data_IF_910389735165
#
_entry.id   IF_910389735165
#
_cell.length_a   1.000
_cell.length_b   1.000
_cell.length_c   1.000
_cell.angle_alpha   90.00
_cell.angle_beta   90.00
_cell.angle_gamma   90.00
#
_symmetry.space_group_name_H-M   'P 1'
#
loop_
_entity.id
_entity.type
_entity.pdbx_description
1 polymer ?
#
# COMPACT_ATOMS: atom_id res chain seq x y z
N UNK A 1 -34.10 -40.49 -50.88
CA UNK A 1 -34.64 -38.90 -49.76
C UNK A 1 -34.14 -37.56 -51.24
N UNK A 2 -35.09 -37.77 -51.96
CA UNK A 2 -35.86 -36.44 -52.36
C UNK A 2 -34.87 -34.68 -52.31
N UNK A 3 -34.63 -33.84 -53.04
CA UNK A 3 -35.12 -33.32 -53.83
C UNK A 3 -34.43 -31.97 -54.63
N UNK A 4 -34.18 -31.86 -55.77
CA UNK A 4 -34.78 -30.72 -56.71
C UNK A 4 -34.22 -29.33 -56.58
N UNK A 5 -34.06 -29.28 -58.05
CA UNK A 5 -33.92 -27.72 -58.42
C UNK A 5 -33.27 -26.45 -58.31
N UNK A 6 -33.09 -25.58 -59.10
CA UNK A 6 -33.86 -24.07 -59.24
C UNK A 6 -32.01 -23.41 -58.80
N UNK A 7 -32.15 -22.92 -60.12
CA UNK A 7 -30.99 -22.05 -60.76
C UNK A 7 -31.99 -20.70 -60.27
N UNK A 8 -31.85 -19.24 -59.83
CA UNK A 8 -32.75 -18.30 -59.79
C UNK A 8 -31.20 -17.04 -59.53
N UNK A 9 -30.94 -15.88 -60.34
CA UNK A 9 -30.13 -15.05 -60.32
C UNK A 9 -31.36 -13.99 -59.60
N UNK A 10 -30.63 -13.22 -58.29
CA UNK A 10 -31.44 -12.08 -57.39
C UNK A 10 -30.19 -11.32 -57.54
N UNK A 11 -30.81 -10.13 -58.06
CA UNK A 11 -30.03 -8.97 -58.13
C UNK A 11 -29.08 -8.09 -57.09
N UNK A 12 -28.34 -7.19 -57.06
CA UNK A 12 -27.40 -6.79 -56.59
C UNK A 12 -27.86 -4.99 -56.14
N UNK A 13 -28.67 -5.35 -54.87
CA UNK A 13 -29.26 -4.12 -53.86
C UNK A 13 -28.17 -2.92 -54.04
N UNK A 14 -27.82 -2.26 -54.14
CA UNK A 14 -26.30 -1.79 -53.65
C UNK A 14 -27.38 -0.70 -52.37
N UNK A 15 -26.72 -1.24 -50.93
CA UNK A 15 -27.29 -0.15 -50.04
C UNK A 15 -26.36 0.67 -49.46
N UNK A 16 -26.40 1.71 -49.65
CA UNK A 16 -25.51 2.96 -49.08
C UNK A 16 -25.29 2.94 -47.48
N UNK A 17 -24.19 2.72 -47.39
CA UNK A 17 -23.67 2.51 -45.91
C UNK A 17 -22.89 4.01 -45.97
N UNK A 18 -24.55 4.78 -44.56
CA UNK A 18 -24.08 5.61 -43.81
C UNK A 18 -22.70 4.92 -42.54
N UNK A 19 -21.51 5.79 -42.87
CA UNK A 19 -20.52 6.44 -41.57
C UNK A 19 -20.96 6.72 -40.10
N UNK A 20 -21.04 5.96 -39.35
CA UNK A 20 -21.45 6.22 -38.19
C UNK A 20 -20.20 7.20 -37.72
N UNK A 21 -20.84 8.52 -37.32
CA UNK A 21 -19.83 9.30 -36.35
C UNK A 21 -19.13 9.02 -35.19
N UNK A 22 -17.86 9.29 -35.76
CA UNK A 22 -16.79 9.48 -34.99
C UNK A 22 -17.51 10.10 -33.41
N UNK A 23 -17.78 9.31 -32.14
CA UNK A 23 -17.80 10.22 -31.11
C UNK A 23 -16.17 10.43 -30.90
N UNK A 24 -15.74 11.69 -30.79
CA UNK A 24 -14.78 11.68 -29.97
C UNK A 24 -14.26 11.72 -28.69
N UNK A 25 -13.45 10.69 -28.41
CA UNK A 25 -13.14 10.14 -27.45
C UNK A 25 -12.50 11.23 -26.86
N UNK A 26 -12.89 12.11 -25.86
CA UNK A 26 -11.89 12.46 -24.63
C UNK A 26 -10.97 11.55 -24.05
N UNK A 27 -9.65 11.85 -24.07
CA UNK A 27 -8.81 10.88 -23.81
C UNK A 27 -8.72 11.41 -22.00
N UNK A 28 -9.20 10.25 -21.22
CA UNK A 28 -9.41 10.57 -19.76
C UNK A 28 -8.15 10.59 -19.45
N UNK A 29 -8.43 11.84 -18.53
CA UNK A 29 -7.30 11.57 -17.48
C UNK A 29 -6.47 11.44 -16.94
N UNK A 30 -5.36 11.63 -16.56
CA UNK A 30 -4.41 10.23 -16.27
C UNK A 30 -4.96 9.67 -14.90
N UNK A 31 -5.48 8.80 -14.48
CA UNK A 31 -6.14 7.86 -13.12
C UNK A 31 -4.80 7.97 -12.49
N UNK A 32 -4.56 8.47 -12.01
CA UNK A 32 -3.37 8.36 -10.99
C UNK A 32 -4.12 7.47 -9.92
N UNK A 33 -3.14 6.64 -10.56
CA UNK A 33 -3.08 5.01 -9.60
C UNK A 33 -2.80 5.50 -8.19
N UNK A 34 -4.23 5.70 -7.56
CA UNK A 34 -4.98 5.88 -6.14
C UNK A 34 -5.32 4.84 -5.81
N UNK A 35 -5.00 3.94 -4.31
CA UNK A 35 -5.92 2.96 -3.61
C UNK A 35 -7.37 3.80 -3.24
N UNK A 36 -8.61 3.64 -3.72
CA UNK A 36 -9.21 4.02 -3.00
C UNK A 36 -9.96 5.15 -3.41
N UNK A 37 -11.01 6.06 -2.33
CA UNK A 37 -12.08 7.32 -2.97
C UNK A 37 -10.92 8.46 -2.11
N UNK A 38 -10.58 8.28 -0.82
CA UNK A 38 -9.99 9.18 -0.02
C UNK A 38 -8.95 9.89 -0.57
N UNK A 39 -9.25 10.97 -0.78
CA UNK A 39 -7.73 11.81 -1.46
C UNK A 39 -6.55 11.83 -0.23
N UNK A 40 -5.28 12.01 -0.53
CA UNK A 40 -4.38 12.03 -0.25
C UNK A 40 -4.33 12.72 0.84
N UNK A 41 -4.74 14.29 0.22
CA UNK A 41 -4.64 15.69 1.01
C UNK A 41 -5.39 15.45 1.91
N UNK A 42 -6.92 15.13 1.85
CA UNK A 42 -7.54 14.56 3.04
C UNK A 42 -6.82 14.21 4.24
N UNK A 43 -6.21 12.75 4.17
CA UNK A 43 -5.70 12.06 4.84
C UNK A 43 -4.22 13.14 5.63
N UNK A 44 -3.43 13.91 4.76
CA UNK A 44 -2.36 14.66 5.14
C UNK A 44 -2.82 15.61 6.10
N UNK A 45 -4.13 16.51 5.49
CA UNK A 45 -4.73 17.72 6.46
C UNK A 45 -5.11 17.02 7.60
N UNK A 46 -5.17 15.87 8.07
CA UNK A 46 -5.73 15.40 9.34
C UNK A 46 -4.42 15.23 10.25
N UNK A 47 -3.44 14.52 9.62
CA UNK A 47 -2.53 14.05 10.30
C UNK A 47 -1.36 15.47 10.15
N UNK A 48 -1.44 16.54 9.90
CA UNK A 48 -0.49 17.66 10.06
C UNK A 48 0.04 17.84 10.90
N UNK A 49 -0.52 17.66 12.70
CA UNK A 49 -0.34 18.39 13.28
C UNK A 49 -0.14 16.81 14.28
N UNK A 50 0.76 16.52 15.05
CA UNK A 50 1.56 16.00 16.10
C UNK A 50 1.10 16.22 17.38
N UNK A 51 0.38 15.14 18.08
CA UNK A 51 0.91 14.65 19.68
C UNK A 51 1.29 13.46 19.85
N UNK A 52 2.65 13.60 20.43
CA UNK A 52 3.47 12.15 20.46
C UNK A 52 3.05 11.39 21.52
N UNK A 53 2.87 10.11 21.45
CA UNK A 53 2.84 8.87 22.16
C UNK A 53 3.81 8.15 22.12
N UNK A 54 5.22 8.28 21.21
CA UNK A 54 6.35 8.10 21.78
C UNK A 54 7.29 8.79 23.01
N UNK A 55 8.00 7.78 23.79
CA UNK A 55 8.40 8.34 24.33
C UNK A 55 9.63 8.97 24.14
N UNK A 56 10.30 8.97 23.19
CA UNK A 56 11.25 9.07 22.17
C UNK A 56 10.76 9.58 20.24
N UNK A 57 12.34 9.84 20.00
CA UNK A 57 11.84 9.72 18.79
C UNK A 57 12.84 8.97 17.84
N UNK A 58 12.70 8.32 16.42
CA UNK A 58 13.36 7.36 15.92
C UNK A 58 14.02 8.47 14.34
N UNK A 59 15.01 7.21 14.34
CA UNK A 59 15.68 7.67 12.91
C UNK A 59 14.82 6.97 11.48
N UNK A 60 15.42 7.60 10.65
CA UNK A 60 15.24 7.31 8.95
C UNK A 60 16.12 6.39 8.96
N UNK A 61 17.66 6.40 9.39
CA UNK A 61 18.32 5.29 8.73
C UNK A 61 19.09 5.14 10.18
N UNK A 62 20.35 3.99 10.33
CA UNK A 62 21.38 4.16 10.92
C UNK A 62 22.04 4.97 10.14
N UNK A 63 22.49 5.37 11.86
CA UNK A 63 23.90 6.72 12.06
C UNK A 63 22.94 7.95 11.75
N UNK A 64 21.69 8.69 11.38
CA UNK A 64 21.21 9.31 11.48
C UNK A 64 20.51 9.67 12.60
N UNK A 65 20.52 11.23 12.99
CA UNK A 65 19.67 11.58 13.81
C UNK A 65 18.67 11.29 14.59
N UNK A 66 18.15 10.91 15.51
CA UNK A 66 16.65 10.40 16.02
C UNK A 66 15.73 11.80 15.95
N UNK A 67 14.92 11.61 14.98
CA UNK A 67 13.47 13.34 14.28
C UNK A 67 12.31 12.65 14.00
N UNK A 68 12.34 11.53 14.44
CA UNK A 68 10.80 11.24 14.34
C UNK A 68 9.73 10.81 15.30
N UNK A 69 8.75 11.46 15.47
CA UNK A 69 8.05 11.00 16.76
C UNK A 69 6.66 9.72 16.26
N UNK A 70 6.20 8.86 16.68
CA UNK A 70 4.42 8.71 16.64
C UNK A 70 4.05 9.72 17.37
N UNK A 71 3.13 9.81 16.52
CA UNK A 71 1.63 10.53 16.79
C UNK A 71 0.66 9.81 17.17
N UNK A 72 -0.13 10.39 18.00
CA UNK A 72 -0.94 10.12 18.19
C UNK A 72 -2.37 10.62 18.04
N UNK A 73 -3.49 10.05 17.53
CA UNK A 73 -4.99 10.16 17.08
C UNK A 73 -5.91 9.84 17.58
N UNK A 74 -7.32 10.07 17.40
CA UNK A 74 -8.24 9.18 17.81
C UNK A 74 -8.70 7.94 16.97
N UNK A 75 -8.69 6.85 17.05
CA UNK A 75 -8.34 5.78 16.34
C UNK A 75 -7.37 5.55 15.07
N UNK A 76 -5.95 6.35 15.67
CA UNK A 76 -5.26 6.02 14.64
C UNK A 76 -3.50 6.34 15.58
N UNK A 77 -2.67 5.97 15.07
CA UNK A 77 -1.12 6.43 15.35
C UNK A 77 -0.44 6.70 13.84
N UNK A 78 0.34 8.03 13.49
CA UNK A 78 0.76 8.29 12.73
C UNK A 78 2.17 8.89 12.79
N UNK A 79 3.03 8.76 11.43
CA UNK A 79 4.44 9.31 11.65
C UNK A 79 4.86 9.68 9.96
N UNK A 80 5.76 10.58 10.16
CA UNK A 80 6.25 11.00 8.85
C UNK A 80 7.63 10.73 8.59
N UNK A 81 8.11 9.74 7.74
CA UNK A 81 9.54 9.56 7.28
C UNK A 81 9.65 9.34 6.15
N UNK A 82 11.06 8.81 5.65
CA UNK A 82 11.60 8.10 4.44
C UNK A 82 10.70 7.23 3.94
N UNK A 83 11.03 5.94 3.30
CA UNK A 83 10.71 4.66 2.86
C UNK A 83 11.97 3.86 2.42
N UNK A 84 12.49 3.05 3.24
CA UNK A 84 13.42 2.05 2.73
C UNK A 84 12.45 0.93 2.06
N UNK A 85 13.28 0.04 1.56
CA UNK A 85 12.28 -1.56 1.40
C UNK A 85 12.63 -2.21 1.71
N UNK A 86 11.92 -2.83 2.64
CA UNK A 86 11.73 -3.95 2.85
C UNK A 86 11.77 -5.26 2.19
N UNK A 87 11.95 -6.30 1.95
CA UNK A 87 12.23 -7.06 1.01
C UNK A 87 11.88 -8.37 1.56
N UNK A 88 11.68 -8.74 3.18
CA UNK A 88 11.65 -9.60 4.08
C UNK A 88 10.62 -10.97 3.25
N UNK A 89 10.36 -11.89 3.97
CA UNK A 89 9.54 -13.22 3.76
C UNK A 89 10.07 -13.93 2.86
N UNK A 90 8.68 -13.90 1.77
CA UNK A 90 9.26 -15.52 0.93
C UNK A 90 9.46 -15.15 -0.31
N UNK A 91 10.82 -15.79 -0.42
CA UNK A 91 11.28 -15.49 -1.66
C UNK A 91 10.85 -15.45 -3.09
N UNK A 92 10.93 -14.47 -4.30
CA UNK A 92 10.29 -14.32 -5.00
C UNK A 92 11.76 -13.64 -5.94
N UNK A 93 10.75 -13.84 -7.42
CA UNK A 93 11.61 -13.24 -8.41
C UNK A 93 12.27 -11.53 -7.85
N UNK A 94 11.76 -10.39 -6.95
CA UNK A 94 11.74 -9.51 -6.69
C UNK A 94 12.44 -9.48 -5.40
N UNK A 95 12.00 -10.08 -4.63
CA UNK A 95 12.95 -9.97 -3.24
C UNK A 95 13.61 -11.15 -2.71
N UNK A 96 14.68 -11.53 -2.99
CA UNK A 96 15.08 -12.28 -2.19
C UNK A 96 16.55 -12.30 -2.19
N UNK A 97 17.59 -13.43 -1.25
CA UNK A 97 19.08 -12.86 -0.77
C UNK A 97 20.22 -12.39 -1.88
N UNK A 98 19.72 -12.38 -2.99
CA UNK A 98 20.29 -12.22 -4.67
C UNK A 98 20.21 -10.54 -5.21
N UNK A 99 18.99 -10.08 -4.24
CA UNK A 99 18.57 -8.90 -4.86
C UNK A 99 18.86 -7.97 -3.82
N UNK A 100 18.48 -8.92 -2.47
CA UNK A 100 18.35 -7.62 -0.86
C UNK A 100 19.51 -8.40 -0.26
N UNK A 101 20.70 -7.80 -0.07
CA UNK A 101 21.72 -8.37 1.09
C UNK A 101 21.27 -8.58 2.69
N UNK A 102 20.21 -7.42 2.85
CA UNK A 102 19.78 -7.93 4.12
C UNK A 102 18.84 -8.66 4.32
N UNK A 103 18.19 -9.33 3.38
CA UNK A 103 17.25 -10.16 2.95
C UNK A 103 17.28 -11.06 4.53
N UNK A 104 15.98 -11.19 5.30
CA UNK A 104 15.10 -12.63 5.80
C UNK A 104 14.30 -13.26 4.84
N UNK A 105 14.69 -14.89 5.17
CA UNK A 105 13.80 -15.13 4.80
C UNK A 105 11.77 -15.72 5.51
N UNK A 106 12.12 -15.06 6.60
CA UNK A 106 11.04 -14.79 7.78
C UNK A 106 10.13 -13.43 7.82
N UNK A 107 8.95 -13.28 7.94
CA UNK A 107 8.30 -11.88 8.51
C UNK A 107 7.98 -11.96 9.99
N UNK A 108 7.61 -10.70 10.65
CA UNK A 108 7.19 -10.75 12.39
C UNK A 108 6.00 -11.70 12.14
N UNK A 109 5.32 -11.15 10.99
CA UNK A 109 3.55 -11.69 11.05
C UNK A 109 3.81 -13.10 9.43
N UNK A 110 2.47 -14.13 9.80
CA UNK A 110 2.48 -14.84 9.26
C UNK A 110 1.63 -14.91 8.14
N UNK A 111 1.50 -15.55 6.97
CA UNK A 111 -0.39 -16.15 6.28
C UNK A 111 -1.04 -16.76 6.87
N UNK A 112 -1.94 -16.77 6.72
CA UNK A 112 -3.27 -17.67 7.64
C UNK A 112 -2.77 -19.18 6.86
N UNK A 113 -1.51 -19.64 6.07
CA UNK A 113 -1.06 -21.20 5.97
C UNK A 113 0.27 -21.16 6.77
N UNK A 114 0.55 -20.17 7.49
CA UNK A 114 1.55 -20.39 8.44
C UNK A 114 3.42 -19.86 7.88
N UNK A 115 3.18 -19.66 6.68
CA UNK A 115 4.24 -19.06 5.55
C UNK A 115 4.60 -17.25 6.05
N UNK A 116 5.57 -17.16 5.76
CA UNK A 116 6.06 -15.48 5.93
C UNK A 116 5.27 -14.94 4.78
N UNK A 117 5.00 -13.45 4.82
CA UNK A 117 4.01 -12.41 4.00
C UNK A 117 4.98 -12.90 2.91
N UNK A 118 4.50 -12.00 1.32
CA UNK A 118 5.45 -12.06 0.23
C UNK A 118 5.46 -10.45 0.00
N UNK A 119 6.78 -9.75 0.68
CA UNK A 119 7.33 -8.49 0.28
C UNK A 119 6.24 -7.76 -1.16
N UNK A 120 6.64 -8.92 -2.03
CA UNK A 120 7.04 -8.84 -3.92
C UNK A 120 5.25 -8.83 -4.23
N UNK A 121 4.73 -8.95 -3.42
CA UNK A 121 2.86 -9.15 -3.90
C UNK A 121 1.84 -8.07 -2.77
N UNK A 122 2.50 -8.14 -1.56
CA UNK A 122 1.21 -7.97 -0.37
C UNK A 122 1.68 -6.92 -0.28
N UNK A 123 1.56 -5.54 0.08
CA UNK A 123 1.56 -4.12 0.39
C UNK A 123 1.62 -4.26 1.74
N UNK A 124 2.78 -3.90 3.02
CA UNK A 124 3.28 -4.29 3.97
C UNK A 124 3.77 -3.25 4.80
N UNK A 125 3.63 -2.75 5.81
CA UNK A 125 4.71 -1.88 6.09
C UNK A 125 5.23 -1.89 7.43
N UNK A 126 6.36 -2.22 7.91
CA UNK A 126 7.58 -2.17 9.24
C UNK A 126 7.30 -1.35 10.34
N UNK A 127 6.42 -2.23 11.32
CA UNK A 127 6.96 -0.89 12.66
C UNK A 127 8.13 -1.51 13.51
N UNK A 128 7.84 -0.68 14.26
CA UNK A 128 9.87 -0.33 15.22
C UNK A 128 9.46 -1.59 16.05
N UNK A 129 10.59 -2.47 16.61
CA UNK A 129 10.58 -3.57 17.66
C UNK A 129 10.06 -2.34 18.82
N UNK A 130 9.39 -3.05 19.44
CA UNK A 130 9.16 -2.61 21.16
C UNK A 130 10.45 -2.11 21.61
N UNK A 131 9.98 -1.10 22.18
CA UNK A 131 11.84 -0.39 22.88
C UNK A 131 11.59 0.45 24.05
N UNK A 132 12.22 1.09 24.70
CA UNK A 132 11.88 1.97 25.53
C UNK A 132 11.14 3.53 25.00
N UNK A 133 11.66 3.39 23.31
CA UNK A 133 11.08 4.65 22.78
C UNK A 133 9.66 4.11 22.59
N UNK A 134 8.62 3.12 21.99
CA UNK A 134 7.32 3.04 22.06
C UNK A 134 7.22 1.61 21.58
N UNK A 135 6.24 1.26 22.23
CA UNK A 135 5.59 -0.40 21.82
C UNK A 135 4.19 -0.28 20.75
N UNK A 136 4.07 -0.67 19.51
CA UNK A 136 3.36 -0.83 19.10
C UNK A 136 1.79 -1.06 19.47
N UNK A 137 2.32 -2.14 20.32
CA UNK A 137 1.26 -2.70 20.88
C UNK A 137 0.22 -2.41 21.91
N UNK A 138 0.82 -1.41 22.42
CA UNK A 138 0.14 -0.26 23.73
C UNK A 138 -0.75 0.98 22.62
N UNK A 139 -0.83 0.96 21.73
CA UNK A 139 -1.51 1.89 20.68
C UNK A 139 -2.61 1.26 19.96
N UNK A 140 -2.70 0.03 20.64
CA UNK A 140 -4.22 -0.73 19.40
C UNK A 140 -2.91 -1.19 17.96
N UNK A 141 -2.07 -1.12 17.86
CA UNK A 141 -1.57 -1.94 16.63
C UNK A 141 -1.20 -3.25 16.81
N UNK A 142 -1.38 -4.05 15.63
CA UNK A 142 -0.93 -5.60 15.73
C UNK A 142 -1.00 -6.00 14.42
N UNK A 143 -0.06 -7.25 14.41
CA UNK A 143 0.04 -7.69 12.90
C UNK A 143 -0.97 -7.66 12.10
N UNK A 144 -1.77 -7.36 10.82
CA UNK A 144 -2.67 -7.02 10.39
C UNK A 144 -3.27 -6.22 10.35
N UNK A 145 -2.70 -5.17 11.54
CA UNK A 145 -3.25 -3.74 11.15
C UNK A 145 -3.50 -3.09 10.13
N UNK A 146 -4.36 -2.53 9.55
CA UNK A 146 -4.51 -1.69 8.69
C UNK A 146 -3.90 -0.30 8.63
N UNK A 147 -3.50 -0.19 7.86
CA UNK A 147 -2.41 1.18 7.02
C UNK A 147 -2.75 1.98 5.78
N UNK A 148 -3.07 3.48 6.03
CA UNK A 148 -3.49 4.37 4.78
C UNK A 148 -1.17 4.92 4.97
N UNK A 149 -0.71 4.57 3.83
CA UNK A 149 0.32 4.81 3.44
C UNK A 149 0.28 5.88 2.49
N UNK A 150 0.75 6.98 2.66
CA UNK A 150 0.41 8.65 1.36
C UNK A 150 1.91 8.88 1.36
N UNK A 151 2.19 8.94 -0.24
CA UNK A 151 3.25 9.43 -0.84
C UNK A 151 2.75 10.71 -1.49
N UNK A 152 2.85 11.71 -1.66
CA UNK A 152 3.01 12.83 -2.70
C UNK A 152 0.75 12.69 -2.90
N UNK A 153 0.30 12.72 -3.94
CA UNK A 153 -1.18 12.23 -4.60
C UNK A 153 -1.56 11.14 -4.13
N UNK A 154 -0.76 10.17 -3.95
CA UNK A 154 -1.08 8.78 -3.94
C UNK A 154 -1.43 8.11 -2.60
N UNK A 155 -2.11 7.79 -2.52
CA UNK A 155 -2.60 6.53 -1.12
C UNK A 155 -2.60 5.16 -1.80
N UNK A 156 -1.38 4.10 -0.53
CA UNK A 156 -1.56 2.90 -0.80
C UNK A 156 -2.34 2.29 1.00
N UNK A 157 -3.15 1.22 0.91
CA UNK A 157 -3.54 0.40 2.06
C UNK A 157 -2.86 -0.52 1.53
N UNK A 158 -2.58 -1.10 3.30
CA UNK A 158 -1.31 -1.65 3.62
C UNK A 158 -1.76 -2.18 5.04
N UNK A 159 -1.25 -3.70 5.18
CA UNK A 159 -0.76 -3.83 6.50
C UNK A 159 0.18 -4.25 7.52
N UNK A 160 0.21 -4.07 8.76
CA UNK A 160 1.32 -3.92 9.33
C UNK A 160 2.02 -5.52 9.21
N UNK A 161 3.11 -5.45 8.42
CA UNK A 161 3.58 -7.01 8.29
C UNK A 161 5.05 -7.21 8.61
N UNK A 162 5.72 -6.80 9.43
CA UNK A 162 6.86 -6.93 9.88
C UNK A 162 6.94 -6.19 11.22
N UNK A 163 8.08 -6.43 11.71
CA UNK A 163 9.01 -5.46 12.63
C UNK A 163 10.45 -5.23 12.63
N UNK A 164 10.60 -4.56 12.33
CA UNK A 164 11.83 -3.66 12.44
C UNK A 164 12.91 -3.62 13.68
N UNK A 165 14.07 -2.78 13.01
CA UNK A 165 14.64 -2.22 14.47
C UNK A 165 14.48 -1.26 15.01
N UNK A 166 14.79 -1.49 16.60
CA UNK A 166 14.13 -0.90 17.85
C UNK A 166 14.49 0.99 17.75
N UNK A 167 15.45 1.39 17.01
CA UNK A 167 15.42 2.51 17.28
C UNK A 167 15.14 3.45 16.05
N UNK A 168 14.69 2.26 14.34
CA UNK A 168 14.54 2.81 13.20
C UNK A 168 13.55 3.14 13.09
N UNK A 169 12.84 3.67 12.19
CA UNK A 169 11.28 3.91 11.32
C UNK A 169 11.25 4.04 10.13
N UNK A 170 10.47 3.76 9.37
CA UNK A 170 9.87 4.11 7.61
C UNK A 170 10.52 2.95 6.57
N UNK A 171 10.20 1.50 6.83
CA UNK A 171 10.46 0.26 5.89
C UNK A 171 8.87 0.30 5.38
N UNK A 172 8.96 -0.09 4.22
CA UNK A 172 7.53 -0.99 3.67
C UNK A 172 8.21 -1.79 2.67
N UNK A 173 7.17 -2.46 2.34
CA UNK A 173 7.26 -3.69 1.52
C UNK A 173 7.29 -3.50 0.02
N UNK A 174 8.47 -4.39 -0.89
CA UNK A 174 8.36 -3.96 -2.22
C UNK A 174 7.29 -3.43 -3.02
N UNK A 175 6.54 -4.45 -2.55
CA UNK A 175 5.08 -3.64 -3.53
C UNK A 175 4.28 -2.28 -3.09
N UNK A 176 4.50 -2.02 -1.71
CA UNK A 176 4.19 -0.67 -1.34
C UNK A 176 4.99 0.14 -2.02
N UNK A 177 5.83 0.09 -1.92
CA UNK A 177 6.37 0.89 -2.45
C UNK A 177 6.78 1.40 -3.83
N UNK A 178 6.27 0.20 -4.71
CA UNK A 178 5.83 -0.10 -6.09
C UNK A 178 4.71 0.57 -6.51
N UNK A 179 3.36 0.59 -5.56
CA UNK A 179 2.02 1.24 -5.80
C UNK A 179 2.36 2.61 -5.69
N UNK A 180 2.73 3.03 -4.71
CA UNK A 180 2.81 4.52 -4.40
C UNK A 180 4.01 4.98 -5.51
N UNK A 181 4.64 4.36 -6.44
CA UNK A 181 5.10 5.11 -7.29
C UNK A 181 6.86 5.41 -7.11
N UNK A 182 7.07 4.98 -5.79
CA UNK A 182 8.60 4.82 -5.07
C UNK A 182 9.24 3.85 -5.66
N UNK A 183 10.80 3.73 -5.79
CA UNK A 183 11.30 2.66 -6.78
C UNK A 183 11.64 1.95 -5.77
N UNK A 184 10.83 0.71 -5.74
CA UNK A 184 11.17 -0.86 -5.16
C UNK A 184 12.21 -1.40 -4.90
N UNK A 185 13.31 -0.76 -5.44
CA UNK A 185 14.62 -1.72 -5.53
C UNK A 185 15.39 -1.68 -3.69
N UNK A 186 15.89 -3.09 -3.13
CA UNK A 186 16.21 -2.78 -1.89
C UNK A 186 17.86 -2.11 -1.82
N UNK A 187 18.45 -2.33 -2.93
CA UNK A 187 19.14 -1.71 -2.64
C UNK A 187 19.61 -0.28 -2.47
N UNK A 188 18.99 0.83 -3.17
CA UNK A 188 19.51 2.40 -2.96
C UNK A 188 17.60 2.68 -3.62
N UNK A 189 16.97 2.20 -3.85
CA UNK A 189 15.63 2.48 -3.96
C UNK A 189 15.14 3.60 -2.98
N UNK A 190 13.77 3.50 -2.76
CA UNK A 190 12.89 4.14 -1.25
C UNK A 190 12.56 5.64 -1.81
N UNK A 191 12.74 6.35 -0.61
CA UNK A 191 12.77 7.85 -0.95
C UNK A 191 13.05 8.48 0.17
N UNK A 192 14.12 9.32 0.61
CA UNK A 192 14.43 9.59 1.80
C UNK A 192 13.84 10.71 2.52
N UNK A 193 12.68 10.53 2.31
CA UNK A 193 11.39 11.52 2.97
C UNK A 193 10.18 11.76 2.43
N UNK A 194 9.21 11.96 3.09
CA UNK A 194 7.81 12.18 2.54
C UNK A 194 6.72 11.27 2.38
N UNK A 195 6.58 10.34 3.25
CA UNK A 195 5.93 9.54 3.31
C UNK A 195 5.43 9.56 4.47
N UNK A 196 3.73 9.60 4.89
CA UNK A 196 2.88 9.39 5.54
C UNK A 196 2.58 8.14 6.04
N UNK A 197 2.64 7.68 7.20
CA UNK A 197 2.42 5.89 7.65
C UNK A 197 1.08 6.53 8.70
N UNK A 198 -0.16 6.15 8.25
CA UNK A 198 -1.30 6.00 8.92
C UNK A 198 -1.95 5.03 9.67
N UNK A 199 -1.73 4.56 10.84
CA UNK A 199 -1.92 2.92 11.17
C UNK A 199 -3.38 3.29 11.88
N UNK A 200 -4.66 2.23 11.66
CA UNK A 200 -5.61 2.24 12.20
C UNK A 200 -5.62 1.20 13.46
N UNK A 201 -6.15 1.86 14.73
CA UNK A 201 -6.38 1.44 15.66
C UNK A 201 -7.03 0.21 16.03
N UNK A 202 -6.90 -1.07 16.26
CA UNK A 202 -7.75 -2.52 16.54
C UNK A 202 -8.50 -2.80 15.09
N UNK A 203 -7.31 -2.89 14.38
CA UNK A 203 -8.42 -2.87 12.82
C UNK A 203 -7.61 -4.45 12.21
N UNK A 204 -6.86 -5.44 12.96
CA UNK A 204 -6.55 -6.29 11.80
C UNK A 204 -7.16 -7.08 11.02
N UNK A 205 -6.87 -6.99 9.39
CA UNK A 205 -7.54 -7.88 8.73
C UNK A 205 -7.07 -9.46 8.71
N UNK A 206 -7.51 -10.05 8.43
CA UNK A 206 -7.30 -11.94 8.30
C UNK A 206 -8.24 -12.44 7.31
N UNK A 207 -7.66 -13.25 6.49
CA UNK A 207 -6.21 -13.35 6.65
C UNK A 207 -5.58 -12.38 5.87
N UNK A 208 -4.24 -12.23 6.65
CA UNK A 208 -3.02 -10.73 6.54
C UNK A 208 -3.19 -10.66 5.04
N UNK A 209 -3.03 -11.73 4.37
CA UNK A 209 -2.11 -11.66 2.77
C UNK A 209 -3.90 -10.98 1.81
N UNK A 210 -4.61 -11.34 2.56
CA UNK A 210 -5.81 -10.75 1.76
C UNK A 210 -5.87 -9.10 1.45
N UNK A 211 -4.62 -8.84 0.36
CA UNK A 211 -4.91 -7.41 0.21
C UNK A 211 -6.33 -6.79 -0.41
N UNK A 212 -7.33 -7.11 -0.75
CA UNK A 212 -8.52 -6.84 -1.15
C UNK A 212 -9.05 -6.65 -0.08
N UNK A 213 -9.14 -7.17 0.92
CA UNK A 213 -9.74 -6.82 2.11
C UNK A 213 -9.48 -6.06 3.01
N UNK A 214 -7.81 -6.05 3.08
CA UNK A 214 -7.16 -4.36 3.46
C UNK A 214 -7.82 -3.26 2.47
N UNK A 215 -7.58 -3.18 1.39
CA UNK A 215 -7.62 -2.45 0.96
C UNK A 215 -9.97 -1.47 1.14
N UNK A 216 -11.04 -2.73 1.60
CA UNK A 216 -11.99 -2.35 2.03
C UNK A 216 -11.90 -1.91 3.01
N UNK A 217 -11.70 -2.40 4.03
CA UNK A 217 -11.40 -2.30 5.35
C UNK A 217 -10.72 -0.53 5.32
N UNK A 218 -9.27 0.05 4.90
CA UNK A 218 -8.97 1.16 4.72
C UNK A 218 -9.41 1.83 4.33
N UNK A 219 -10.04 1.66 3.29
CA UNK A 219 -11.55 3.02 2.41
C UNK A 219 -12.28 3.42 3.46
N UNK A 220 -12.98 2.43 3.84
CA UNK A 220 -13.94 2.62 5.34
C UNK A 220 -13.48 3.19 6.55
N UNK A 221 -12.36 2.78 6.96
CA UNK A 221 -11.65 3.71 8.37
C UNK A 221 -10.77 4.95 7.99
N UNK A 222 -10.18 5.18 6.56
CA UNK A 222 -9.66 6.27 5.95
C UNK A 222 -11.31 7.77 6.35
N UNK A 223 -12.06 6.85 5.32
CA UNK A 223 -13.70 7.73 5.56
C UNK A 223 -13.87 7.98 6.39
N UNK A 224 -13.61 7.34 7.58
CA UNK A 224 -14.32 7.52 9.09
C UNK A 224 -13.55 8.69 9.67
N UNK A 225 -11.26 8.19 9.53
CA UNK A 225 -10.78 8.77 10.31
C UNK A 225 -11.20 10.30 9.47
N UNK A 226 -11.33 10.46 8.10
CA UNK A 226 -11.01 12.59 7.81
C UNK A 226 -12.22 12.57 8.15
N UNK A 227 -13.52 12.44 8.37
CA UNK A 227 -14.38 12.56 8.81
C UNK A 227 -14.84 13.29 10.76
N UNK A 228 -14.00 12.29 11.66
CA UNK A 228 -13.34 12.63 12.62
C UNK A 228 -14.55 12.16 13.45
N UNK A 229 -14.88 10.37 13.07
CA UNK A 229 -15.84 9.66 13.09
C UNK A 229 -15.30 8.17 14.31
#
# INVERSE_FOLDING_TARGET
MRRQEGDVRAADLLVPTTLPDVVPVTQGEPVTRQEGDVRAAELLAKVRDCAPVSRGRYRSDAGTPARIPICGMRGAVHWKADMDIDCDGRPSRRCNRRTDPSFSAATAFQQSDGRPLDAGHLPYIVVPAPSRISNYRDHGVRGGSVAAVVYRDRVQYAVVGDVGPRDIIGEASYATAAALGIRPDPRGGGTPSGVTYIVFKDTPVKPIENHAAAVLAGERLARQFVRGR
#
